data_IF_023182454854
#
_entry.id   IF_023182454854
#
_cell.length_a   1.000
_cell.length_b   1.000
_cell.length_c   1.000
_cell.angle_alpha   90.00
_cell.angle_beta   90.00
_cell.angle_gamma   90.00
#
_symmetry.space_group_name_H-M   'P 1'
#
loop_
_entity.id
_entity.type
_entity.pdbx_description
1 polymer ?
#
# COMPACT_ATOMS: atom_id res chain seq x y z
N UNK A 1 109.41 -10.23 -21.54
CA UNK A 1 108.66 -8.82 -21.27
C UNK A 1 106.87 -9.04 -21.43
N UNK A 2 107.11 -10.19 -21.21
CA UNK A 2 105.25 -10.52 -21.78
C UNK A 2 104.12 -9.92 -20.51
N UNK A 3 104.36 -10.20 -19.20
CA UNK A 3 103.17 -10.79 -18.08
C UNK A 3 102.77 -9.21 -18.34
N UNK A 4 102.94 -7.83 -18.60
CA UNK A 4 102.16 -6.59 -18.26
C UNK A 4 101.07 -6.61 -19.49
N UNK A 5 101.24 -6.86 -20.48
CA UNK A 5 100.23 -6.88 -21.72
C UNK A 5 98.63 -7.25 -22.01
N UNK A 6 99.43 -8.79 -21.06
CA UNK A 6 97.95 -9.50 -20.52
C UNK A 6 97.21 -9.52 -19.57
N UNK A 7 97.63 -8.37 -18.21
CA UNK A 7 97.03 -7.78 -17.49
C UNK A 7 96.13 -6.79 -18.08
N UNK A 8 96.08 -5.84 -19.12
CA UNK A 8 95.63 -4.90 -19.01
C UNK A 8 94.50 -5.42 -19.67
N UNK A 9 94.62 -6.60 -21.43
CA UNK A 9 93.67 -6.89 -21.99
C UNK A 9 92.43 -7.52 -20.89
N UNK A 10 92.92 -8.30 -19.70
CA UNK A 10 91.88 -8.80 -18.74
C UNK A 10 90.87 -7.93 -18.25
N UNK A 11 92.00 -6.91 -17.31
CA UNK A 11 90.98 -5.54 -17.29
C UNK A 11 90.23 -4.98 -17.88
N UNK A 12 90.39 -4.75 -19.21
CA UNK A 12 89.96 -3.98 -19.81
C UNK A 12 88.69 -4.81 -20.35
N UNK A 13 88.80 -6.40 -20.88
CA UNK A 13 87.88 -7.03 -21.04
C UNK A 13 86.94 -7.05 -19.67
N UNK A 14 87.14 -7.53 -18.63
CA UNK A 14 86.14 -7.32 -17.76
C UNK A 14 85.51 -6.41 -17.15
N UNK A 15 86.34 -4.87 -17.69
CA UNK A 15 85.34 -3.60 -17.26
C UNK A 15 84.61 -3.55 -18.86
N UNK A 16 84.68 -4.15 -20.13
CA UNK A 16 83.81 -4.04 -20.96
C UNK A 16 82.52 -5.37 -20.88
N UNK A 17 82.92 -6.44 -20.26
CA UNK A 17 82.05 -7.33 -20.63
C UNK A 17 81.30 -7.35 -19.21
N UNK A 18 81.58 -6.95 -17.99
CA UNK A 18 80.66 -6.76 -16.79
C UNK A 18 80.43 -5.77 -16.50
N UNK A 19 80.90 -4.90 -16.80
CA UNK A 19 80.24 -3.71 -16.55
C UNK A 19 79.35 -2.84 -17.27
N UNK A 20 79.47 -2.76 -18.04
CA UNK A 20 78.67 -1.65 -19.33
C UNK A 20 77.39 -2.44 -19.50
N UNK A 21 77.38 -3.79 -19.33
CA UNK A 21 75.89 -4.47 -19.52
C UNK A 21 74.98 -4.32 -18.23
N UNK A 22 75.71 -4.15 -17.32
CA UNK A 22 74.93 -3.67 -15.92
C UNK A 22 74.20 -2.53 -15.76
N UNK A 23 74.35 -1.47 -16.58
CA UNK A 23 74.10 -0.22 -16.23
C UNK A 23 72.33 -0.25 -17.04
N UNK A 24 71.41 -0.49 -16.34
CA UNK A 24 69.96 -0.23 -16.58
C UNK A 24 69.62 1.20 -16.97
N UNK A 25 69.48 1.85 -18.17
CA UNK A 25 68.69 2.80 -18.82
C UNK A 25 67.46 2.74 -17.78
N UNK A 26 67.70 4.70 -17.03
CA UNK A 26 66.56 5.07 -16.37
C UNK A 26 65.44 4.18 -16.97
N UNK A 27 64.29 4.02 -16.47
CA UNK A 27 62.78 3.42 -16.81
C UNK A 27 62.32 5.10 -17.85
N UNK A 28 61.85 4.58 -19.16
CA UNK A 28 61.80 5.84 -19.67
C UNK A 28 60.32 5.85 -19.32
N UNK A 29 59.64 7.44 -19.16
CA UNK A 29 58.40 7.50 -18.62
C UNK A 29 57.39 7.38 -19.33
N UNK A 30 56.51 6.73 -18.76
CA UNK A 30 55.46 6.62 -19.67
C UNK A 30 54.83 7.32 -20.49
N UNK A 31 54.46 6.80 -21.74
CA UNK A 31 54.15 7.42 -22.37
C UNK A 31 52.98 8.63 -22.16
N UNK A 32 52.90 9.55 -22.29
CA UNK A 32 51.27 10.55 -22.12
C UNK A 32 50.22 9.81 -22.81
N UNK A 33 50.22 9.56 -23.91
CA UNK A 33 49.35 8.83 -24.81
C UNK A 33 48.69 7.49 -24.09
N UNK A 34 49.41 6.99 -23.31
CA UNK A 34 48.94 5.75 -22.10
C UNK A 34 48.08 6.01 -20.98
N UNK A 35 48.84 7.02 -20.42
CA UNK A 35 48.11 7.68 -19.52
C UNK A 35 46.90 7.92 -19.52
N UNK A 36 46.65 9.32 -20.92
CA UNK A 36 45.53 9.68 -21.06
C UNK A 36 44.58 8.42 -21.64
N UNK A 37 44.62 7.48 -22.53
CA UNK A 37 43.96 6.56 -22.36
C UNK A 37 43.34 5.62 -21.66
N UNK A 38 44.37 5.45 -20.21
CA UNK A 38 43.53 4.84 -19.34
C UNK A 38 42.58 5.80 -18.13
N UNK A 39 43.29 7.22 -18.00
CA UNK A 39 42.74 7.95 -17.55
C UNK A 39 40.92 8.01 -18.08
N UNK A 40 40.34 8.40 -19.80
CA UNK A 40 39.58 8.20 -20.04
C UNK A 40 38.80 6.81 -20.18
N UNK A 41 39.17 5.47 -20.10
CA UNK A 41 38.46 4.37 -19.57
C UNK A 41 38.12 4.45 -18.17
N UNK A 42 38.96 5.12 -17.22
CA UNK A 42 38.34 4.83 -15.86
C UNK A 42 37.50 5.82 -16.16
N UNK A 43 37.27 6.94 -16.76
CA UNK A 43 36.13 8.29 -16.48
C UNK A 43 35.07 7.65 -17.25
N UNK A 44 35.50 6.85 -18.53
CA UNK A 44 33.92 5.83 -19.31
C UNK A 44 33.65 5.03 -18.60
N UNK A 45 33.47 4.37 -17.41
CA UNK A 45 33.51 3.21 -16.50
C UNK A 45 32.95 4.00 -15.48
N UNK A 46 32.92 4.78 -15.30
CA UNK A 46 31.99 5.30 -13.91
C UNK A 46 31.39 6.35 -14.63
N UNK A 47 31.40 6.87 -15.65
CA UNK A 47 29.88 7.52 -15.96
C UNK A 47 29.05 6.43 -16.64
N UNK A 48 29.45 5.08 -16.86
CA UNK A 48 28.03 4.50 -17.45
C UNK A 48 27.97 3.72 -16.03
N UNK A 49 28.74 3.76 -14.96
CA UNK A 49 28.46 2.74 -13.72
C UNK A 49 26.92 4.14 -13.12
N UNK A 50 27.45 5.31 -12.77
CA UNK A 50 26.10 6.18 -12.90
C UNK A 50 24.56 6.02 -14.02
N UNK A 51 24.66 5.84 -14.77
CA UNK A 51 23.95 5.92 -16.14
C UNK A 51 23.78 4.88 -15.74
N UNK A 52 23.88 3.31 -15.45
CA UNK A 52 22.82 2.51 -14.74
C UNK A 52 22.72 2.78 -13.60
N UNK A 53 22.65 3.66 -12.47
CA UNK A 53 22.53 3.58 -11.26
C UNK A 53 21.08 4.64 -11.58
N UNK A 54 21.75 5.47 -12.50
CA UNK A 54 20.37 6.83 -12.71
C UNK A 54 19.02 5.87 -13.42
N UNK A 55 19.27 4.81 -14.41
CA UNK A 55 18.59 3.93 -15.03
C UNK A 55 17.43 2.81 -14.43
N UNK A 56 18.37 2.09 -13.44
CA UNK A 56 17.74 1.51 -12.34
C UNK A 56 17.06 2.14 -11.01
N UNK A 57 17.22 4.02 -10.70
CA UNK A 57 16.70 4.78 -10.29
C UNK A 57 15.10 4.75 -10.24
N UNK A 58 15.03 5.11 -11.80
CA UNK A 58 13.67 5.70 -12.92
C UNK A 58 13.17 4.32 -13.00
N UNK A 59 13.58 3.10 -12.91
CA UNK A 59 12.93 1.99 -13.03
C UNK A 59 12.57 1.55 -11.47
N UNK A 60 13.23 1.63 -10.35
CA UNK A 60 12.58 1.40 -9.46
C UNK A 60 10.99 2.56 -9.21
N UNK A 61 11.72 3.76 -9.20
CA UNK A 61 10.35 4.57 -9.30
C UNK A 61 9.45 4.11 -9.99
N UNK A 62 9.28 3.67 -11.10
CA UNK A 62 8.03 3.36 -11.91
C UNK A 62 7.27 2.10 -11.91
N UNK A 63 8.30 1.21 -11.36
CA UNK A 63 8.05 -0.03 -10.52
C UNK A 63 7.26 0.23 -9.24
N UNK A 64 7.43 1.19 -8.43
CA UNK A 64 6.94 1.71 -7.30
C UNK A 64 5.54 2.51 -7.19
N UNK A 65 5.65 3.14 -8.46
CA UNK A 65 4.08 3.66 -9.40
C UNK A 65 3.45 2.55 -9.13
N UNK A 66 3.29 2.13 -10.04
CA UNK A 66 2.55 0.50 -10.70
C UNK A 66 2.33 -0.20 -9.70
N UNK A 67 3.11 -0.57 -8.62
CA UNK A 67 2.67 -1.03 -7.49
C UNK A 67 1.66 -0.43 -6.57
N UNK A 68 1.67 0.53 -6.04
CA UNK A 68 0.54 1.12 -5.42
C UNK A 68 -0.43 1.28 -6.01
N UNK A 69 -0.08 1.99 -7.73
CA UNK A 69 -1.68 1.85 -8.60
C UNK A 69 -2.16 1.14 -8.36
N UNK A 70 -1.58 -0.39 -8.75
CA UNK A 70 -2.49 -1.74 -8.95
C UNK A 70 -2.98 -2.39 -7.24
N UNK A 71 -2.31 -1.69 -6.33
CA UNK A 71 -2.80 -1.90 -4.83
C UNK A 71 -4.28 -1.23 -4.31
N UNK A 72 -4.53 0.67 -5.17
CA UNK A 72 -5.27 1.47 -4.98
C UNK A 72 -6.46 0.71 -5.94
N UNK A 73 -6.19 0.03 -7.03
CA UNK A 73 -7.33 -0.91 -8.35
C UNK A 73 -7.46 -2.18 -7.17
N UNK A 74 -7.33 -2.92 -6.90
CA UNK A 74 -7.29 -4.07 -5.65
C UNK A 74 -8.36 -3.61 -4.65
N UNK A 75 -8.30 -2.45 -4.35
CA UNK A 75 -8.74 -2.50 -2.74
C UNK A 75 -10.22 -1.60 -3.64
N UNK A 76 -10.12 -0.87 -4.87
CA UNK A 76 -11.36 -0.02 -5.26
C UNK A 76 -12.27 -1.85 -5.47
N UNK A 77 -11.53 -2.67 -6.14
CA UNK A 77 -12.57 -3.99 -6.77
C UNK A 77 -12.87 -4.56 -5.37
N UNK A 78 -11.96 -4.76 -4.50
CA UNK A 78 -12.63 -5.54 -2.93
C UNK A 78 -13.85 -4.62 -2.75
N UNK A 79 -13.80 -2.71 -2.45
CA UNK A 79 -14.72 -2.24 -2.48
C UNK A 79 -16.28 -2.73 -3.01
N UNK A 80 -15.91 -2.85 -4.39
CA UNK A 80 -17.26 -2.92 -5.26
C UNK A 80 -17.96 -4.08 -4.57
N UNK A 81 -16.34 -5.01 -4.98
CA UNK A 81 -17.37 -6.70 -4.49
C UNK A 81 -17.96 -7.16 -3.55
N UNK A 82 -18.03 -6.29 -2.53
CA UNK A 82 -18.23 -6.11 -0.47
C UNK A 82 -19.81 -5.31 -0.97
N UNK A 83 -19.73 -4.34 -1.82
CA UNK A 83 -21.02 -3.95 -1.87
C UNK A 83 -22.00 -4.97 -2.94
N UNK A 84 -21.80 -5.49 -3.68
CA UNK A 84 -22.42 -6.39 -4.10
C UNK A 84 -22.78 -7.48 -3.46
N UNK A 85 -22.39 -8.32 -2.84
CA UNK A 85 -22.05 -9.21 -1.74
C UNK A 85 -22.76 -8.76 -0.75
N UNK A 86 -22.86 -7.69 -0.32
CA UNK A 86 -24.25 -6.76 0.68
C UNK A 86 -25.48 -6.90 0.51
N UNK A 87 -25.42 -6.42 -1.21
CA UNK A 87 -26.33 -6.21 -1.62
C UNK A 87 -27.20 -7.82 -2.25
N UNK A 88 -26.70 -8.53 -2.57
CA UNK A 88 -26.92 -10.03 -2.84
C UNK A 88 -27.74 -10.66 -1.43
N UNK A 89 -27.01 -10.32 -0.42
CA UNK A 89 -27.54 -10.96 0.76
C UNK A 89 -28.67 -10.20 1.29
N UNK A 90 -28.92 -8.44 1.37
CA UNK A 90 -30.16 -7.74 1.62
C UNK A 90 -31.16 -8.33 0.37
N UNK A 91 -31.13 -9.10 -0.27
CA UNK A 91 -31.51 -9.72 -1.09
C UNK A 91 -32.15 -10.73 -0.99
N UNK A 92 -31.54 -11.58 -0.68
CA UNK A 92 -31.89 -12.51 0.10
C UNK A 92 -32.98 -12.12 1.14
N UNK A 93 -32.19 -11.87 1.92
CA UNK A 93 -33.32 -11.69 3.51
C UNK A 93 -34.81 -11.09 2.99
N UNK A 94 -34.67 -9.97 2.10
CA UNK A 94 -35.52 -9.17 1.96
C UNK A 94 -36.63 -10.46 0.59
N UNK A 95 -36.41 -11.38 0.08
CA UNK A 95 -36.71 -12.12 -0.31
C UNK A 95 -37.50 -13.50 0.67
N UNK A 96 -36.88 -13.52 1.83
CA UNK A 96 -37.55 -14.47 2.67
C UNK A 96 -38.58 -13.18 3.39
N UNK A 97 -38.07 -12.10 3.74
CA UNK A 97 -38.94 -11.28 4.95
C UNK A 97 -40.25 -10.31 4.07
N UNK A 98 -40.50 -10.87 2.77
CA UNK A 98 -41.41 -10.09 1.87
C UNK A 98 -41.86 -8.56 2.20
N UNK A 99 -40.65 -8.02 2.27
CA UNK A 99 -40.32 -6.40 1.51
C UNK A 99 -38.88 -6.21 0.70
N UNK A 100 -38.78 -5.15 -0.15
CA UNK A 100 -38.04 -4.85 -1.12
C UNK A 100 -36.51 -4.81 -0.38
N UNK A 101 -35.42 -5.20 -1.20
CA UNK A 101 -34.14 -4.57 -0.92
C UNK A 101 -33.84 -3.36 -0.52
N UNK A 102 -33.00 -2.97 0.31
CA UNK A 102 -32.72 -1.89 0.00
C UNK A 102 -31.66 -1.71 -0.84
N UNK A 103 -31.27 -0.33 -1.15
CA UNK A 103 -30.42 0.50 -1.87
C UNK A 103 -29.04 -0.05 -1.26
N UNK A 104 -28.01 -0.44 -2.07
CA UNK A 104 -26.65 -1.03 -2.21
C UNK A 104 -25.77 -0.26 -0.86
N UNK A 105 -26.08 1.03 -0.88
CA UNK A 105 -24.78 1.84 -0.03
C UNK A 105 -25.74 1.61 1.82
N UNK A 106 -27.12 1.54 1.52
CA UNK A 106 -27.71 1.30 2.75
C UNK A 106 -27.72 -0.19 3.02
N UNK A 107 -27.91 -1.54 1.91
CA UNK A 107 -27.34 -2.59 2.42
C UNK A 107 -25.81 -3.05 2.73
N UNK A 108 -24.71 -1.97 2.57
CA UNK A 108 -23.39 -2.30 2.83
C UNK A 108 -23.47 -1.27 4.00
N UNK A 109 -24.19 -0.43 4.80
CA UNK A 109 -23.98 -0.02 6.19
C UNK A 109 -24.41 -0.90 7.13
N UNK A 110 -25.61 -0.89 7.27
CA UNK A 110 -26.41 -2.55 7.43
C UNK A 110 -25.31 -3.76 7.71
N UNK A 111 -24.79 -4.03 6.88
CA UNK A 111 -24.24 -5.24 6.38
C UNK A 111 -22.69 -5.04 7.19
N UNK A 112 -22.08 -4.05 7.03
CA UNK A 112 -20.43 -3.72 7.46
C UNK A 112 -20.87 -3.73 9.13
N UNK A 113 -21.71 -3.14 9.99
CA UNK A 113 -22.34 -2.87 10.89
C UNK A 113 -22.80 -4.06 11.67
N UNK A 114 -23.34 -5.21 11.38
CA UNK A 114 -24.06 -6.15 11.88
C UNK A 114 -23.40 -7.49 11.76
N UNK A 115 -22.34 -7.56 10.77
CA UNK A 115 -21.80 -8.78 10.26
C UNK A 115 -20.74 -9.11 11.57
N UNK A 116 -20.07 -8.32 12.18
CA UNK A 116 -19.26 -8.79 13.36
C UNK A 116 -19.91 -9.50 14.50
N UNK A 117 -21.81 -9.39 14.60
CA UNK A 117 -22.55 -9.61 15.44
C UNK A 117 -23.20 -10.81 15.01
N UNK A 118 -22.89 -11.29 13.64
CA UNK A 118 -23.20 -12.76 13.17
C UNK A 118 -24.93 -12.44 12.41
N UNK A 119 -24.83 -13.60 11.41
CA UNK A 119 -25.94 -13.61 10.26
C UNK A 119 -27.52 -13.26 10.87
N UNK A 120 -27.86 -13.56 12.31
CA UNK A 120 -29.05 -13.53 12.85
C UNK A 120 -29.49 -12.35 13.28
N UNK A 121 -27.87 -11.62 13.40
CA UNK A 121 -28.15 -10.01 13.86
C UNK A 121 -28.13 -9.02 12.45
N UNK A 122 -27.59 -9.33 11.70
CA UNK A 122 -28.17 -9.10 9.94
C UNK A 122 -28.98 -9.25 9.65
N UNK A 123 -29.63 -10.59 9.53
CA UNK A 123 -30.85 -10.75 9.32
C UNK A 123 -31.92 -9.57 10.15
N UNK A 124 -32.13 -9.50 11.47
CA UNK A 124 -32.69 -8.90 12.29
C UNK A 124 -32.68 -7.47 12.07
N UNK A 125 -30.88 -7.03 11.69
CA UNK A 125 -31.12 -5.76 10.91
C UNK A 125 -31.84 -4.80 10.09
N UNK A 126 -31.73 -5.63 8.97
CA UNK A 126 -32.39 -5.58 7.50
C UNK A 126 -33.97 -5.47 8.02
N UNK A 127 -34.56 -6.41 8.44
CA UNK A 127 -35.56 -6.39 9.17
C UNK A 127 -36.37 -4.98 9.87
N UNK A 128 -35.55 -4.99 10.95
CA UNK A 128 -35.80 -3.93 11.55
C UNK A 128 -35.96 -2.24 10.72
N UNK A 129 -34.92 -2.41 10.13
CA UNK A 129 -34.52 -0.69 9.67
C UNK A 129 -35.50 -0.87 8.54
N UNK A 130 -36.03 -1.67 8.03
CA UNK A 130 -37.32 -1.87 6.47
C UNK A 130 -38.45 -1.72 7.36
N UNK A 131 -38.50 -2.11 8.76
CA UNK A 131 -39.84 -1.69 9.59
C UNK A 131 -40.22 -0.18 9.73
N UNK A 132 -38.70 -0.05 10.80
CA UNK A 132 -38.50 1.39 11.23
C UNK A 132 -38.36 2.48 10.20
N UNK A 133 -37.88 2.27 9.40
CA UNK A 133 -37.71 3.61 7.92
C UNK A 133 -38.22 3.14 6.63
N UNK A 134 -38.16 2.19 6.35
CA UNK A 134 -38.34 1.54 5.06
C UNK A 134 -36.72 1.84 4.25
N UNK A 135 -35.69 1.80 4.75
CA UNK A 135 -34.36 1.66 4.44
C UNK A 135 -34.65 4.00 4.12
N UNK A 136 -34.99 4.53 4.36
CA UNK A 136 -34.72 5.93 4.49
C UNK A 136 -34.05 6.32 5.19
N UNK A 137 -32.62 6.94 5.12
CA UNK A 137 -31.75 7.71 6.05
C UNK A 137 -32.23 9.07 6.73
N UNK A 138 -33.27 9.12 6.18
CA UNK A 138 -34.07 10.66 6.56
C UNK A 138 -35.46 10.87 6.91
N UNK A 139 -35.54 9.52 7.23
CA UNK A 139 -36.88 9.37 7.82
C UNK A 139 -37.02 9.76 9.60
N UNK A 140 -37.92 11.06 9.63
CA UNK A 140 -38.18 11.25 11.25
C UNK A 140 -39.70 11.19 11.41
N UNK A 141 -39.48 10.53 12.56
CA UNK A 141 -41.32 10.30 13.20
C UNK A 141 -41.34 11.65 13.94
N UNK A 142 -42.50 12.69 13.60
CA UNK A 142 -42.93 13.33 13.97
C UNK A 142 -43.46 13.72 15.49
N UNK A 143 -44.10 12.30 15.83
CA UNK A 143 -44.72 12.69 17.61
C UNK A 143 -43.18 12.64 18.55
N UNK A 144 -42.07 11.49 18.12
CA UNK A 144 -41.62 11.15 19.18
C UNK A 144 -40.06 11.35 18.74
N UNK A 145 -39.97 12.68 17.13
CA UNK A 145 -38.66 12.62 16.79
C UNK A 145 -37.53 11.83 16.99
N UNK A 146 -37.82 10.56 16.62
CA UNK A 146 -36.86 9.51 16.71
C UNK A 146 -36.64 9.32 14.57
N UNK A 147 -35.48 9.42 14.52
CA UNK A 147 -34.14 9.45 13.52
C UNK A 147 -33.67 8.62 12.83
N UNK A 148 -33.68 8.51 11.66
CA UNK A 148 -32.17 7.79 10.34
C UNK A 148 -33.22 6.09 10.22
N UNK A 149 -32.45 5.98 10.02
CA UNK A 149 -32.42 3.98 9.51
C UNK A 149 -33.04 2.96 10.49
N UNK A 150 -32.32 2.98 11.84
CA UNK A 150 -33.01 2.52 13.00
C UNK A 150 -33.82 3.26 13.75
N UNK A 151 -34.39 4.57 13.49
CA UNK A 151 -35.49 5.64 13.93
C UNK A 151 -35.17 5.53 15.60
N UNK A 152 -33.71 6.17 15.79
CA UNK A 152 -33.11 6.74 17.02
C UNK A 152 -34.24 7.88 17.68
N UNK A 153 -34.42 7.36 19.08
CA UNK A 153 -34.99 8.72 19.84
C UNK A 153 -33.90 9.66 20.24
N UNK A 154 -34.17 11.00 20.12
CA UNK A 154 -32.82 11.99 20.92
C UNK A 154 -31.94 11.81 21.59
N UNK A 155 -32.85 11.31 22.70
CA UNK A 155 -32.14 10.83 24.25
C UNK A 155 -31.25 9.85 24.18
N UNK A 156 -32.00 8.51 23.38
CA UNK A 156 -31.09 7.32 23.29
C UNK A 156 -29.81 7.35 21.97
N UNK A 157 -30.04 8.44 20.93
CA UNK A 157 -28.78 8.69 20.10
C UNK A 157 -27.51 9.24 21.20
N UNK A 158 -27.92 10.64 21.89
CA UNK A 158 -26.95 11.32 22.76
C UNK A 158 -26.08 10.01 23.27
N UNK A 159 -26.27 9.06 23.84
CA UNK A 159 -25.97 7.89 25.00
C UNK A 159 -25.02 6.99 23.50
N UNK A 160 -25.41 6.89 22.25
CA UNK A 160 -24.43 6.43 21.46
C UNK A 160 -22.88 6.79 20.85
N UNK A 161 -22.14 5.77 20.99
CA UNK A 161 -20.61 6.43 20.34
C UNK A 161 -20.58 7.20 19.26
N UNK A 162 -22.02 6.89 18.19
CA UNK A 162 -21.87 7.79 17.13
C UNK A 162 -22.87 9.52 17.59
N UNK A 163 -23.11 9.40 18.78
CA UNK A 163 -23.83 10.72 19.05
C UNK A 163 -23.18 12.16 18.39
N UNK A 164 -21.74 12.12 18.21
CA UNK A 164 -21.36 13.73 17.64
C UNK A 164 -21.85 13.29 15.93
N UNK A 165 -22.01 12.45 15.20
CA UNK A 165 -21.74 12.47 13.86
C UNK A 165 -23.92 12.91 13.88
N UNK A 166 -24.24 12.95 12.30
CA UNK A 166 -25.74 12.50 12.30
C UNK A 166 -26.27 11.56 12.31
N UNK A 167 -27.64 11.30 12.68
CA UNK A 167 -28.44 10.24 12.92
C UNK A 167 -29.18 9.91 11.55
N UNK A 168 -28.37 10.90 10.87
CA UNK A 168 -29.59 10.81 9.31
C UNK A 168 -27.69 10.31 8.64
N UNK A 169 -27.08 10.03 8.51
CA UNK A 169 -25.75 9.19 8.29
C UNK A 169 -25.97 7.25 8.33
N UNK A 170 -26.58 6.76 7.22
CA UNK A 170 -26.71 5.73 7.39
C UNK A 170 -25.66 4.77 8.10
N UNK A 171 -24.17 5.16 8.00
CA UNK A 171 -23.05 4.48 8.17
C UNK A 171 -23.76 4.28 9.64
N UNK A 172 -23.67 5.68 10.01
CA UNK A 172 -23.09 6.36 11.75
C UNK A 172 -24.52 5.73 12.39
N UNK A 173 -25.82 5.68 11.97
CA UNK A 173 -26.94 5.06 12.67
C UNK A 173 -26.83 3.82 12.45
N UNK A 174 -26.82 2.77 11.44
CA UNK A 174 -26.38 1.81 11.02
C UNK A 174 -25.13 0.93 12.77
N UNK A 175 -24.07 1.69 12.41
CA UNK A 175 -23.38 1.18 13.69
C UNK A 175 -23.86 1.50 15.21
N UNK A 176 -24.30 3.00 15.28
CA UNK A 176 -25.47 2.61 16.64
C UNK A 176 -26.41 1.81 17.11
N UNK A 177 -26.83 1.04 15.94
CA UNK A 177 -28.02 0.19 16.48
C UNK A 177 -27.35 -1.35 16.50
N UNK A 178 -26.21 -1.41 16.01
CA UNK A 178 -25.54 -2.37 16.11
C UNK A 178 -24.77 -2.59 16.94
N UNK A 179 -23.81 -1.38 17.89
CA UNK A 179 -24.04 -1.04 19.61
C UNK A 179 -24.58 -1.49 20.38
N UNK A 180 -26.04 -0.78 20.07
CA UNK A 180 -27.10 -0.67 21.09
C UNK A 180 -27.75 -2.23 21.14
N UNK A 181 -27.80 -2.90 19.97
CA UNK A 181 -28.25 -4.42 20.14
C UNK A 181 -27.70 -5.35 20.80
N UNK A 182 -26.03 -4.91 20.37
CA UNK A 182 -24.88 -5.53 21.58
C UNK A 182 -24.75 -5.57 22.84
N UNK A 183 -25.51 -4.54 22.80
CA UNK A 183 -25.76 -3.73 24.62
C UNK A 183 -26.70 -4.22 25.09
N UNK A 184 -27.80 -3.94 24.89
CA UNK A 184 -29.44 -4.02 25.39
C UNK A 184 -30.23 -5.20 24.58
N UNK A 185 -29.71 -5.77 23.36
CA UNK A 185 -30.49 -6.71 22.58
C UNK A 185 -31.56 -5.71 21.64
N UNK A 186 -32.56 -6.84 20.91
CA UNK A 186 -33.14 -6.43 20.15
C UNK A 186 -35.01 -5.75 21.25
N UNK A 187 -34.62 -6.18 21.84
CA UNK A 187 -35.88 -5.53 22.95
C UNK A 187 -35.99 -3.85 22.89
N UNK A 188 -35.05 -3.43 22.73
CA UNK A 188 -35.15 -1.81 22.40
C UNK A 188 -35.74 -1.42 21.07
N UNK A 189 -35.94 -2.19 20.54
CA UNK A 189 -37.16 -1.78 19.13
C UNK A 189 -38.24 -2.00 19.10
N UNK A 190 -39.61 -1.01 18.81
CA UNK A 190 -40.94 -1.85 18.57
C UNK A 190 -40.92 -2.90 17.96
N UNK A 191 -40.33 -2.26 16.71
CA UNK A 191 -39.85 -3.26 15.29
C UNK A 191 -39.01 -4.55 16.09
N UNK A 192 -39.80 -6.31 15.83
CA UNK A 192 -39.31 -7.03 15.75
C UNK A 192 -38.90 -7.53 14.65
N UNK A 193 -37.48 -7.69 14.09
CA UNK A 193 -37.13 -7.92 12.92
C UNK A 193 -37.53 -9.84 12.49
#
# INVERSE_FOLDING_TARGET
MFPLFRAVLVWTVVLVLIVLPRIQPPPAPASPAVTQFSSYQAQSMTQAAHDQKAQAQREAVAQAWTNEYTKSYDAYQAKLQAAVEAQAEAARIAALSNHPPPPAYIAQAIHDAFTPLGDRAVLWAFNVAWCESRYHPNSVNSESGASGLFQFLPSTWAFTPQHSLSPFDPVANSYAAAWLYARDGPSQWVCQG
#
